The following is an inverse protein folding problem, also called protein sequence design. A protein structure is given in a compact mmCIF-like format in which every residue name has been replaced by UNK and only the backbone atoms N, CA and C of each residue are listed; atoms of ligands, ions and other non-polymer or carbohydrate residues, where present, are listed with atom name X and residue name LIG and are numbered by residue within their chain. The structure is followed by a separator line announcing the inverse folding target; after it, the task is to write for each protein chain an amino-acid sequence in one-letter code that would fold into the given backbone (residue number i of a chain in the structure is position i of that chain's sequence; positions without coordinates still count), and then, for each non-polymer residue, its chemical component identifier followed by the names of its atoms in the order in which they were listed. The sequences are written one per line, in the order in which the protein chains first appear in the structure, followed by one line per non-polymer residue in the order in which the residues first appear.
data_IF_030373103849
#
_entry.id   IF_030373103849
#
_cell.length_a   1.000
_cell.length_b   1.000
_cell.length_c   1.000
_cell.angle_alpha   90.00
_cell.angle_beta   90.00
_cell.angle_gamma   90.00
#
_symmetry.space_group_name_H-M   'P 1'
#
loop_
_entity.id
_entity.type
_entity.pdbx_description
1 polymer ?
#
# COMPACT_ATOMS: atom_id res chain seq x y z
N UNK A 1 -3.47 21.41 -4.53
CA UNK A 1 -3.94 20.78 -6.44
C UNK A 1 -5.62 20.56 -5.84
N UNK A 2 -6.08 21.68 -6.64
CA UNK A 2 -7.87 22.10 -6.53
C UNK A 2 -8.46 20.70 -7.69
N UNK A 3 -9.15 20.19 -6.81
CA UNK A 3 -9.50 19.01 -7.57
C UNK A 3 -10.53 19.40 -8.58
N UNK A 4 -9.86 20.32 -9.58
CA UNK A 4 -10.94 20.76 -10.79
C UNK A 4 -10.58 19.20 -11.84
N UNK A 5 -11.60 18.66 -12.21
CA UNK A 5 -11.55 17.79 -13.30
C UNK A 5 -10.80 18.97 -14.81
N UNK A 6 -10.12 17.59 -15.27
CA UNK A 6 -9.28 17.73 -16.74
C UNK A 6 -10.43 18.68 -17.69
N UNK A 7 -10.30 19.84 -18.71
CA UNK A 7 -11.34 20.41 -19.13
C UNK A 7 -11.39 19.91 -20.08
N UNK A 8 -10.86 18.59 -20.42
CA UNK A 8 -11.28 17.53 -21.95
C UNK A 8 -12.00 16.09 -21.47
N UNK A 9 -12.79 15.67 -20.54
CA UNK A 9 -13.66 14.89 -20.08
C UNK A 9 -15.18 15.21 -21.05
N UNK A 10 -14.67 15.10 -22.28
CA UNK A 10 -16.33 14.19 -22.81
C UNK A 10 -17.03 13.45 -22.06
N UNK A 11 -18.19 13.28 -21.29
CA UNK A 11 -18.63 11.99 -20.89
C UNK A 11 -18.97 11.22 -22.11
N UNK A 12 -18.66 9.62 -22.09
CA UNK A 12 -19.30 8.83 -23.08
C UNK A 12 -20.95 9.23 -22.75
N UNK A 13 -21.39 9.81 -24.39
CA UNK A 13 -22.91 10.21 -24.54
C UNK A 13 -23.52 9.05 -23.89
N UNK A 14 -24.63 8.86 -22.85
CA UNK A 14 -25.11 8.21 -21.83
C UNK A 14 -26.45 7.99 -22.73
N UNK A 15 -26.17 7.00 -23.39
CA UNK A 15 -27.48 6.24 -24.28
C UNK A 15 -28.72 5.96 -23.01
N UNK A 16 -29.87 6.71 -23.31
CA UNK A 16 -31.07 7.27 -22.37
C UNK A 16 -31.18 5.49 -21.78
N UNK A 17 -30.92 5.86 -20.34
CA UNK A 17 -31.81 4.54 -19.64
C UNK A 17 -32.42 4.35 -19.58
N UNK A 18 -33.75 3.25 -20.34
CA UNK A 18 -35.06 3.49 -20.54
C UNK A 18 -35.39 2.31 -19.33
N UNK A 19 -35.39 3.12 -17.93
CA UNK A 19 -35.56 2.13 -16.61
C UNK A 19 -37.07 2.34 -16.65
N UNK A 20 -37.71 0.61 -17.34
CA UNK A 20 -38.98 0.26 -17.10
C UNK A 20 -38.90 -0.45 -14.79
N UNK A 21 -40.04 0.29 -14.34
CA UNK A 21 -40.22 -0.45 -12.89
C UNK A 21 -40.83 -2.10 -12.97
N UNK A 22 -39.75 -2.44 -12.04
CA UNK A 22 -40.08 -3.59 -11.66
C UNK A 22 -41.43 -4.16 -11.39
N UNK A 23 -41.88 -4.78 -12.64
CA UNK A 23 -43.40 -5.39 -12.59
C UNK A 23 -43.17 -7.13 -12.14
N UNK A 24 -43.95 -7.38 -10.86
CA UNK A 24 -44.13 -8.64 -10.72
C UNK A 24 -45.30 -9.62 -11.38
N UNK A 25 -45.82 -8.99 -12.83
CA UNK A 25 -46.11 -10.26 -13.68
C UNK A 25 -45.17 -10.58 -14.46
N UNK A 26 -43.98 -9.83 -14.89
CA UNK A 26 -42.83 -10.35 -15.54
C UNK A 26 -42.16 -11.19 -15.21
N UNK A 27 -41.85 -12.41 -15.66
CA UNK A 27 -41.02 -13.72 -15.74
C UNK A 27 -39.47 -13.10 -15.52
N UNK A 28 -39.00 -13.10 -14.52
CA UNK A 28 -37.51 -12.92 -14.25
C UNK A 28 -36.87 -14.87 -14.11
N UNK A 29 -35.71 -14.44 -14.34
CA UNK A 29 -34.72 -15.63 -14.52
C UNK A 29 -34.70 -15.79 -12.77
N UNK A 30 -34.69 -15.25 -12.00
CA UNK A 30 -34.29 -15.26 -10.28
C UNK A 30 -35.96 -15.38 -9.62
N UNK A 31 -36.54 -16.50 -9.25
CA UNK A 31 -37.53 -16.60 -8.87
C UNK A 31 -37.48 -16.44 -7.19
N UNK A 32 -38.52 -15.13 -6.45
CA UNK A 32 -37.88 -14.88 -5.16
C UNK A 32 -37.71 -15.77 -4.29
N UNK A 33 -37.82 -17.23 -4.40
CA UNK A 33 -37.81 -18.09 -3.69
C UNK A 33 -36.20 -18.66 -3.66
N UNK A 34 -35.36 -17.91 -4.34
CA UNK A 34 -34.15 -17.94 -4.68
C UNK A 34 -33.21 -17.70 -3.60
N UNK A 35 -31.88 -18.41 -3.30
CA UNK A 35 -31.25 -18.30 -2.11
C UNK A 35 -30.23 -17.49 -2.51
N UNK A 36 -29.74 -15.93 -1.63
CA UNK A 36 -28.91 -15.40 -1.78
C UNK A 36 -27.15 -15.97 -2.51
N UNK A 37 -27.13 -17.74 -2.39
CA UNK A 37 -26.06 -18.26 -2.49
C UNK A 37 -26.14 -18.53 -4.11
N UNK A 38 -27.17 -19.01 -4.69
CA UNK A 38 -27.41 -18.90 -6.04
C UNK A 38 -27.69 -17.65 -6.99
N UNK A 39 -27.81 -16.54 -6.22
CA UNK A 39 -27.52 -15.64 -6.95
C UNK A 39 -26.25 -15.01 -7.18
N UNK A 40 -25.39 -15.23 -6.22
CA UNK A 40 -24.08 -14.81 -6.04
C UNK A 40 -23.39 -15.79 -6.93
N UNK A 41 -23.33 -16.98 -6.91
CA UNK A 41 -22.85 -17.79 -7.99
C UNK A 41 -23.34 -17.32 -9.55
N UNK A 42 -24.71 -16.76 -10.10
CA UNK A 42 -25.17 -16.29 -11.34
C UNK A 42 -24.52 -14.95 -11.26
N UNK A 43 -23.70 -14.05 -10.52
CA UNK A 43 -23.33 -13.00 -10.78
C UNK A 43 -24.41 -11.71 -10.65
N UNK A 44 -25.70 -12.19 -10.04
CA UNK A 44 -26.84 -12.04 -9.95
C UNK A 44 -27.61 -11.05 -11.90
N UNK A 45 -26.88 -11.75 -12.82
CA UNK A 45 -27.21 -11.58 -13.92
C UNK A 45 -28.62 -12.02 -14.68
N UNK A 46 -29.27 -11.38 -14.70
CA UNK A 46 -30.79 -11.37 -14.93
C UNK A 46 -30.63 -11.43 -16.58
N UNK A 47 -30.06 -11.28 -17.47
CA UNK A 47 -29.88 -11.45 -19.14
C UNK A 47 -28.70 -11.25 -19.69
N UNK A 48 -28.13 -11.78 -20.24
CA UNK A 48 -26.79 -11.92 -21.24
C UNK A 48 -27.07 -11.16 -22.42
N UNK A 49 -27.27 -10.03 -22.50
CA UNK A 49 -27.07 -8.73 -23.93
C UNK A 49 -25.36 -9.50 -24.40
N UNK A 50 -25.57 -9.83 -25.38
CA UNK A 50 -24.47 -10.24 -26.30
C UNK A 50 -23.70 -8.87 -27.31
N UNK A 51 -24.06 -8.03 -27.32
CA UNK A 51 -23.66 -7.26 -27.81
C UNK A 51 -22.71 -5.96 -27.70
N UNK A 52 -21.92 -6.67 -26.66
CA UNK A 52 -20.97 -6.14 -26.33
C UNK A 52 -19.50 -5.90 -26.87
N UNK A 53 -19.31 -5.16 -27.88
CA UNK A 53 -17.62 -4.93 -28.30
C UNK A 53 -17.03 -4.93 -27.53
N UNK A 54 -16.00 -6.21 -27.28
CA UNK A 54 -14.69 -6.58 -26.44
C UNK A 54 -13.72 -5.22 -26.32
N UNK A 55 -13.35 -5.12 -28.08
CA UNK A 55 -12.60 -3.92 -28.89
C UNK A 55 -12.61 -2.80 -27.44
N UNK A 56 -13.92 -2.07 -28.33
CA UNK A 56 -14.53 -0.79 -27.59
C UNK A 56 -14.03 -0.74 -26.18
N UNK A 57 -14.28 -1.87 -25.54
CA UNK A 57 -14.09 -1.61 -23.83
C UNK A 57 -12.34 -1.70 -23.56
N UNK A 58 -12.00 -2.52 -24.09
CA UNK A 58 -10.75 -2.42 -24.10
C UNK A 58 -9.60 -1.66 -24.34
N UNK A 59 -9.76 -0.84 -25.60
CA UNK A 59 -9.70 0.31 -26.39
C UNK A 59 -9.82 1.60 -25.12
N UNK A 60 -11.21 1.60 -24.99
CA UNK A 60 -11.51 2.92 -23.38
C UNK A 60 -10.59 2.61 -22.24
N UNK A 61 -10.00 1.09 -21.67
CA UNK A 61 -9.63 1.32 -20.86
C UNK A 61 -8.06 1.13 -20.93
N UNK A 62 -7.30 1.77 -21.52
CA UNK A 62 -6.27 1.34 -22.13
C UNK A 62 -5.35 3.01 -22.03
N UNK A 63 -5.25 3.64 -21.04
CA UNK A 63 -4.91 4.49 -20.97
C UNK A 63 -3.36 4.93 -21.24
N UNK A 64 -3.13 5.58 -22.30
CA UNK A 64 -1.36 5.67 -22.66
C UNK A 64 -0.27 6.43 -21.56
N UNK A 65 -0.81 7.14 -20.66
CA UNK A 65 0.03 6.98 -19.48
C UNK A 65 -0.81 7.36 -18.00
N UNK A 66 -0.05 5.93 -17.38
CA UNK A 66 -0.54 6.11 -15.71
C UNK A 66 -0.06 6.87 -14.69
N UNK A 67 -0.75 7.16 -14.34
CA UNK A 67 -0.18 8.13 -13.13
C UNK A 67 -0.29 7.65 -12.07
N UNK A 68 1.04 7.32 -10.95
CA UNK A 68 1.07 6.93 -9.94
C UNK A 68 1.50 7.68 -9.02
N UNK A 69 0.05 8.14 -8.13
CA UNK A 69 -0.23 9.00 -7.05
C UNK A 69 0.50 8.49 -5.24
N UNK A 70 1.72 9.01 -5.25
CA UNK A 70 2.53 8.44 -4.11
C UNK A 70 2.12 9.02 -2.95
N UNK A 71 1.16 8.63 -2.39
CA UNK A 71 0.54 9.33 -1.13
C UNK A 71 1.47 9.00 0.08
N UNK A 72 2.54 9.76 -0.07
CA UNK A 72 3.56 9.82 1.33
C UNK A 72 2.78 10.88 2.01
N UNK A 73 1.95 10.62 3.29
CA UNK A 73 1.25 11.24 4.19
C UNK A 73 2.48 11.35 4.96
N UNK A 74 3.60 11.41 5.44
CA UNK A 74 4.93 11.28 6.87
C UNK A 74 6.04 12.04 6.01
N UNK A 75 6.24 12.28 4.88
CA UNK A 75 7.61 12.68 4.41
C UNK A 75 8.65 13.39 5.02
N UNK A 76 8.13 14.82 5.86
CA UNK A 76 8.84 15.85 6.38
C UNK A 76 9.31 15.16 7.64
N UNK A 77 8.42 14.56 8.56
CA UNK A 77 8.86 14.01 10.22
C UNK A 77 9.60 12.52 9.44
N UNK A 78 9.92 11.86 8.44
CA UNK A 78 10.42 10.90 8.00
C UNK A 78 11.93 11.42 7.91
N UNK A 79 12.13 12.78 6.74
CA UNK A 79 13.32 12.90 6.84
C UNK A 79 13.59 13.79 8.46
N UNK A 80 13.27 14.29 8.81
CA UNK A 80 13.51 14.52 9.83
C UNK A 80 14.33 14.01 10.67
N UNK A 81 13.43 12.76 11.02
CA UNK A 81 13.63 11.54 12.39
C UNK A 81 15.11 11.56 11.98
N UNK A 82 15.41 11.12 10.46
CA UNK A 82 16.31 10.39 9.83
C UNK A 82 17.82 11.17 10.33
N UNK A 83 17.63 12.55 9.37
CA UNK A 83 18.59 13.96 9.89
C UNK A 83 19.10 13.61 11.39
N UNK A 84 18.07 13.63 12.37
CA UNK A 84 18.28 13.55 13.54
C UNK A 84 18.99 12.53 14.20
N UNK A 85 19.02 11.25 13.75
CA UNK A 85 18.93 9.79 14.02
C UNK A 85 20.36 9.47 13.32
N UNK A 86 20.64 9.91 12.16
CA UNK A 86 22.11 9.91 11.74
C UNK A 86 23.12 10.76 12.22
N UNK A 87 22.76 12.02 12.80
CA UNK A 87 23.80 13.20 13.38
C UNK A 87 23.79 12.62 15.10
N UNK A 88 22.74 12.58 15.57
CA UNK A 88 22.46 11.97 16.85
C UNK A 88 22.45 10.36 17.37
N UNK A 89 22.76 9.33 16.62
CA UNK A 89 23.37 7.90 16.85
C UNK A 89 24.90 7.69 16.34
N UNK A 90 24.81 8.60 15.41
CA UNK A 90 26.95 8.76 15.15
C UNK A 90 27.63 9.58 16.07
N UNK A 91 27.36 10.62 16.16
CA UNK A 91 27.72 10.92 17.72
C UNK A 91 27.67 11.02 19.06
N UNK A 92 26.76 10.04 19.38
CA UNK A 92 26.22 9.52 20.79
C UNK A 92 26.89 7.85 20.45
N UNK A 93 26.92 7.45 19.70
CA UNK A 93 26.66 6.00 19.16
C UNK A 93 28.84 5.98 19.73
N UNK A 94 29.33 6.75 18.68
CA UNK A 94 30.68 6.86 18.69
C UNK A 94 31.48 7.50 20.18
N UNK A 95 31.16 7.90 20.50
CA UNK A 95 31.83 8.26 21.76
C UNK A 95 31.35 7.14 22.76
N UNK A 96 30.32 6.20 22.74
CA UNK A 96 29.59 5.11 23.71
C UNK A 96 30.65 3.99 23.31
N UNK A 97 30.94 3.60 22.03
CA UNK A 97 31.78 2.87 21.47
C UNK A 97 33.21 3.31 22.24
N UNK A 98 33.89 4.43 22.21
CA UNK A 98 35.26 4.71 23.00
C UNK A 98 35.36 4.14 24.29
N UNK A 99 34.13 4.90 24.82
CA UNK A 99 34.07 4.07 26.62
C UNK A 99 34.32 3.33 26.86
N UNK A 100 33.27 2.89 25.92
CA UNK A 100 33.63 1.09 25.88
C UNK A 100 34.75 0.82 25.91
N UNK A 101 35.62 0.54 24.75
CA UNK A 101 36.39 0.08 24.32
C UNK A 101 37.84 0.27 24.89
N UNK A 102 37.76 1.47 25.33
CA UNK A 102 38.55 1.97 26.87
C UNK A 102 38.37 1.21 27.92
N UNK A 103 37.31 0.85 28.51
CA UNK A 103 36.94 0.52 29.73
C UNK A 103 37.55 -1.09 29.17
N UNK A 104 37.01 -1.92 28.27
CA UNK A 104 37.14 -3.39 27.90
C UNK A 104 38.99 -3.11 27.96
N UNK A 105 39.94 -2.32 27.17
CA UNK A 105 41.07 -2.53 27.27
C UNK A 105 41.87 -2.43 28.41
N UNK A 106 41.11 -1.45 29.30
CA UNK A 106 41.68 -1.24 30.87
C UNK A 106 41.78 -2.68 31.57
N UNK A 107 40.49 -3.18 31.18
CA UNK A 107 40.10 -4.44 32.15
C UNK A 107 40.84 -5.65 31.91
N UNK A 108 41.09 -6.04 29.99
CA UNK A 108 41.59 -6.94 29.56
C UNK A 108 43.30 -6.88 30.06
N UNK A 109 43.75 -5.92 29.77
CA UNK A 109 45.67 -5.15 30.20
C UNK A 109 45.43 -5.43 32.26
N UNK A 110 44.38 -5.39 33.05
CA UNK A 110 44.37 -5.63 34.45
C UNK A 110 44.61 -7.53 34.65
N UNK A 111 44.03 -8.22 33.59
CA UNK A 111 43.78 -9.45 34.15
C UNK A 111 44.98 -10.16 33.19
N UNK A 112 45.42 -9.87 32.44
CA UNK A 112 46.53 -9.84 31.47
C UNK A 112 47.63 -9.47 32.67
N UNK A 113 47.64 -8.66 33.21
CA UNK A 113 49.03 -8.52 34.50
C UNK A 113 48.81 -9.41 35.63
N UNK A 114 47.43 -9.53 35.78
CA UNK A 114 47.20 -10.61 36.86
C UNK A 114 47.74 -12.06 36.75
N UNK A 115 47.42 -12.56 35.37
CA UNK A 115 47.97 -13.96 35.15
C UNK A 115 49.17 -13.98 35.13
N UNK A 116 50.37 -12.74 34.98
CA UNK A 116 51.65 -12.60 35.23
C UNK A 116 52.06 -12.73 36.46
N UNK A 117 51.56 -12.77 37.62
CA UNK A 117 51.63 -12.44 39.18
C UNK A 117 51.37 -13.56 39.84
N UNK A 118 51.23 -14.40 39.27
CA UNK A 118 50.83 -15.63 39.96
C UNK A 118 52.35 -16.50 39.61
N UNK A 119 53.17 -16.48 39.99
CA UNK A 119 54.56 -17.53 40.37
C UNK A 119 53.89 -18.72 40.72
N UNK A 120 53.80 -20.17 40.10
CA UNK A 120 53.93 -21.38 40.80
C UNK A 120 54.78 -21.54 42.27
N UNK A 121 54.10 -22.04 42.81
CA UNK A 121 54.32 -22.63 44.27
C UNK A 121 53.30 -23.10 44.68
#
# INVERSE_FOLDING_TARGET
MDGSLPINFIPPTVLPINISPLDNSTPSRFPKNTSIGTLLDEYFLEEWTYNVSYEDYFAACAPTHCNFEYVTRNNLLYVATSVLGLYGGLTIGLRFIIWNVIRLYRLMKKRIRSRRVTPQS
#
